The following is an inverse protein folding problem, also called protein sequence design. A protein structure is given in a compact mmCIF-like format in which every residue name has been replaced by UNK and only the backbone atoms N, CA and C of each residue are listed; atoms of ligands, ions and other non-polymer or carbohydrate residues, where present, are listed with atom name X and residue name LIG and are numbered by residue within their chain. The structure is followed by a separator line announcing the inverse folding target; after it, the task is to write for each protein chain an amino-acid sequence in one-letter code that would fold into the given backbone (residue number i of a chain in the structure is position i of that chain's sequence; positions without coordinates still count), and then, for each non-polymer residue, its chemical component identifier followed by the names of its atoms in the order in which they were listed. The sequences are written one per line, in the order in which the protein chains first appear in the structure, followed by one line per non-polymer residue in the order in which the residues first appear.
data_IF_026970332053
#
_entry.id   IF_026970332053
#
_cell.length_a   1.000
_cell.length_b   1.000
_cell.length_c   1.000
_cell.angle_alpha   90.00
_cell.angle_beta   90.00
_cell.angle_gamma   90.00
#
_symmetry.space_group_name_H-M   'P 1'
#
loop_
_entity.id
_entity.type
_entity.pdbx_description
1 polymer ?
#
# COMPACT_ATOMS: atom_id res chain seq x y z
N UNK A 1 13.49 -10.79 -18.34
CA UNK A 1 14.04 -9.19 -18.18
C UNK A 1 13.12 -8.51 -17.32
N UNK A 2 13.04 -8.27 -16.06
CA UNK A 2 12.83 -8.96 -15.07
C UNK A 2 12.06 -7.53 -14.19
N UNK A 3 13.49 -6.68 -13.89
CA UNK A 3 13.14 -5.43 -12.96
C UNK A 3 12.61 -4.29 -13.34
N UNK A 4 11.84 -3.67 -12.29
CA UNK A 4 11.40 -2.38 -12.57
C UNK A 4 12.54 -1.57 -11.63
N UNK A 5 13.22 -1.98 -10.44
CA UNK A 5 14.19 -1.37 -9.70
C UNK A 5 14.96 -2.31 -8.68
N UNK A 6 16.08 -2.10 -7.84
CA UNK A 6 16.85 -2.48 -7.39
C UNK A 6 16.07 -4.11 -6.45
N UNK A 7 14.87 -3.46 -5.98
CA UNK A 7 14.48 -4.08 -4.56
C UNK A 7 13.15 -5.11 -5.68
N UNK A 8 12.48 -4.67 -6.46
CA UNK A 8 11.12 -4.62 -7.49
C UNK A 8 11.33 -5.22 -8.59
N UNK A 9 10.11 -6.17 -8.75
CA UNK A 9 9.67 -6.67 -10.36
C UNK A 9 8.75 -6.62 -10.71
N UNK A 10 7.87 -6.72 -11.95
CA UNK A 10 6.85 -7.19 -12.61
C UNK A 10 5.47 -7.71 -11.55
N UNK A 11 6.26 -8.82 -11.27
CA UNK A 11 5.37 -10.18 -10.36
C UNK A 11 5.27 -9.62 -8.80
N UNK A 12 5.76 -8.99 -8.34
CA UNK A 12 5.24 -8.36 -7.22
C UNK A 12 4.52 -7.27 -7.21
N UNK A 13 3.70 -6.76 -8.30
CA UNK A 13 3.04 -6.04 -8.59
C UNK A 13 1.85 -6.29 -9.17
N UNK A 14 2.11 -7.87 -9.34
CA UNK A 14 0.90 -8.99 -10.24
C UNK A 14 -0.33 -8.88 -9.64
N UNK A 15 -1.55 -8.66 -10.19
CA UNK A 15 -2.77 -8.92 -9.46
C UNK A 15 -2.69 -10.73 -8.96
N UNK A 16 -3.27 -10.44 -8.10
CA UNK A 16 -3.46 -12.54 -7.33
C UNK A 16 -4.66 -12.74 -7.50
N UNK A 17 -5.32 -12.30 -7.84
CA UNK A 17 -6.87 -12.99 -8.38
C UNK A 17 -7.01 -14.31 -9.33
N UNK A 18 -7.14 -15.32 -9.57
CA UNK A 18 -7.37 -16.21 -10.42
C UNK A 18 -7.58 -15.90 -11.72
N UNK A 19 -8.37 -14.80 -12.16
CA UNK A 19 -9.21 -14.64 -13.24
C UNK A 19 -8.37 -14.30 -14.35
N UNK A 20 -7.31 -13.36 -13.73
CA UNK A 20 -6.53 -12.66 -14.96
C UNK A 20 -5.00 -13.23 -15.18
N UNK A 21 -4.72 -13.90 -14.47
CA UNK A 21 -3.53 -14.78 -14.56
C UNK A 21 -2.27 -13.99 -14.25
N UNK A 22 -2.46 -13.11 -13.58
CA UNK A 22 -0.95 -12.51 -13.40
C UNK A 22 -1.03 -11.05 -14.04
N UNK A 23 -1.89 -10.41 -14.35
CA UNK A 23 -2.03 -9.01 -15.05
C UNK A 23 -1.62 -7.89 -13.64
N UNK A 24 -0.48 -6.91 -14.45
CA UNK A 24 0.12 -5.39 -13.18
C UNK A 24 0.18 -4.40 -14.08
N UNK A 25 -0.28 -3.51 -13.37
CA UNK A 25 -0.19 -2.40 -13.50
C UNK A 25 0.16 -1.72 -12.01
N UNK A 26 1.56 -0.47 -12.30
CA UNK A 26 2.12 -0.07 -11.54
C UNK A 26 2.67 1.39 -11.75
N UNK A 27 2.38 2.59 -11.12
CA UNK A 27 2.83 3.58 -11.63
C UNK A 27 4.45 3.60 -11.08
N UNK A 28 5.28 3.95 -11.90
CA UNK A 28 6.83 3.77 -11.25
C UNK A 28 7.20 4.85 -10.15
N UNK A 29 6.67 6.37 -10.19
CA UNK A 29 7.06 7.15 -9.07
C UNK A 29 6.50 6.43 -7.68
N UNK A 30 5.69 5.21 -7.38
CA UNK A 30 4.85 4.48 -6.27
C UNK A 30 6.39 2.97 -6.19
N UNK A 31 7.10 3.29 -7.16
CA UNK A 31 8.33 1.95 -6.84
C UNK A 31 9.35 2.81 -6.11
N UNK A 32 9.48 4.07 -6.96
CA UNK A 32 10.70 5.13 -6.26
C UNK A 32 10.07 4.71 -4.70
N UNK A 33 9.06 5.61 -4.07
CA UNK A 33 8.60 5.74 -3.12
C UNK A 33 8.79 4.18 -2.04
N UNK A 34 8.78 3.10 -2.89
CA UNK A 34 8.74 1.66 -2.09
C UNK A 34 10.57 1.34 -2.02
N UNK A 35 11.40 2.08 -2.70
CA UNK A 35 12.69 1.88 -3.07
C UNK A 35 13.16 2.82 -1.64
N UNK A 36 12.30 3.99 -1.32
CA UNK A 36 13.02 4.91 -0.67
C UNK A 36 12.43 4.25 1.25
N UNK A 37 11.55 3.60 1.35
CA UNK A 37 10.98 2.32 2.10
C UNK A 37 12.39 1.55 2.39
N UNK A 38 12.47 0.81 1.33
CA UNK A 38 13.47 0.07 1.52
C UNK A 38 15.08 -0.08 1.87
N UNK A 39 15.57 1.20 1.75
CA UNK A 39 16.58 1.88 2.05
C UNK A 39 16.51 2.72 3.29
N UNK A 40 15.65 3.15 3.70
CA UNK A 40 15.47 3.56 5.49
C UNK A 40 15.13 2.56 6.26
N UNK A 41 14.55 1.68 5.63
CA UNK A 41 14.35 0.23 6.77
C UNK A 41 15.48 -0.57 6.56
N UNK A 42 16.92 -0.74 5.55
CA UNK A 42 17.74 -1.73 5.13
C UNK A 42 17.10 -2.77 4.80
N UNK A 43 15.70 -2.91 4.67
CA UNK A 43 15.31 -4.40 4.10
C UNK A 43 14.05 -4.37 3.06
N UNK A 44 13.84 -5.17 2.07
CA UNK A 44 12.93 -4.80 1.49
C UNK A 44 11.47 -5.32 1.97
N UNK A 45 10.57 -4.61 1.36
CA UNK A 45 8.97 -4.23 1.84
C UNK A 45 8.62 -5.99 0.90
N UNK A 46 7.40 -6.04 1.69
CA UNK A 46 6.76 -7.21 1.20
C UNK A 46 5.76 -6.84 0.70
N UNK A 47 5.26 -6.56 -0.60
CA UNK A 47 4.37 -6.53 -1.31
C UNK A 47 3.27 -7.65 -1.22
N UNK A 48 2.07 -7.11 -0.47
CA UNK A 48 0.89 -8.10 0.06
C UNK A 48 -0.22 -8.03 -0.73
N UNK A 49 -0.48 -6.95 -1.24
CA UNK A 49 -1.20 -6.50 -2.84
C UNK A 49 -1.05 -5.59 -3.20
N UNK A 50 -1.14 -5.68 -4.60
CA UNK A 50 -0.71 -3.92 -5.43
C UNK A 50 -1.76 -3.84 -6.69
N UNK A 51 -1.79 -4.27 -7.71
CA UNK A 51 -2.92 -4.31 -8.98
C UNK A 51 -3.99 -4.92 -8.64
N UNK A 52 -5.26 -4.74 -8.51
CA UNK A 52 -6.68 -5.31 -9.05
C UNK A 52 -7.16 -4.97 -9.92
N UNK A 53 -7.54 -6.36 -10.69
CA UNK A 53 -8.02 -6.18 -12.54
C UNK A 53 -9.35 -6.07 -11.88
N UNK A 54 -10.14 -6.02 -12.64
CA UNK A 54 -11.69 -5.48 -12.89
C UNK A 54 -12.61 -6.52 -12.61
N UNK A 55 -11.97 -7.96 -13.14
CA UNK A 55 -12.75 -9.32 -12.47
C UNK A 55 -12.45 -9.11 -11.00
N UNK A 56 -11.38 -8.68 -10.40
CA UNK A 56 -10.95 -8.89 -8.66
C UNK A 56 -11.65 -7.66 -8.36
N UNK A 57 -11.33 -6.68 -8.63
CA UNK A 57 -12.51 -5.24 -7.75
C UNK A 57 -13.74 -5.25 -8.05
N UNK A 58 -14.68 -6.59 -8.60
CA UNK A 58 -16.14 -6.99 -9.05
C UNK A 58 -16.28 -7.82 -7.96
N UNK A 59 -15.00 -8.60 -7.72
CA UNK A 59 -15.43 -9.81 -6.39
C UNK A 59 -15.83 -9.19 -5.28
N UNK A 60 -14.37 -8.45 -5.07
CA UNK A 60 -14.03 -7.60 -3.76
C UNK A 60 -14.95 -6.28 -3.30
N UNK A 61 -16.11 -6.28 -4.35
CA UNK A 61 -17.41 -5.15 -4.33
C UNK A 61 -16.40 -4.10 -3.86
N UNK A 62 -15.32 -3.47 -4.71
CA UNK A 62 -14.14 -2.27 -4.53
C UNK A 62 -14.99 -1.82 -5.38
N UNK A 63 -14.76 -0.51 -5.13
CA UNK A 63 -15.11 0.86 -6.04
C UNK A 63 -13.92 0.44 -7.65
N UNK A 64 -14.45 0.71 -8.88
CA UNK A 64 -13.43 0.40 -9.95
C UNK A 64 -12.42 1.39 -10.15
N UNK A 65 -12.78 2.38 -9.29
CA UNK A 65 -11.80 3.97 -9.36
C UNK A 65 -11.03 3.94 -7.64
N UNK A 66 -10.92 2.52 -7.18
CA UNK A 66 -9.71 2.51 -6.11
C UNK A 66 -8.27 2.77 -6.87
N UNK A 67 -7.34 3.09 -6.38
CA UNK A 67 -5.93 3.24 -6.49
C UNK A 67 -5.28 1.88 -6.98
N UNK A 68 -5.77 0.67 -5.86
CA UNK A 68 -5.07 -0.71 -6.51
C UNK A 68 -5.54 -0.86 -7.93
N UNK A 69 -6.89 -0.45 -8.43
CA UNK A 69 -7.31 -0.52 -9.58
C UNK A 69 -6.57 0.23 -10.84
N UNK A 70 -6.04 1.45 -10.32
CA UNK A 70 -5.39 2.01 -11.11
C UNK A 70 -3.42 2.14 -10.98
N UNK A 71 -3.07 1.23 -10.56
CA UNK A 71 -2.18 0.91 -10.06
C UNK A 71 -0.88 1.58 -9.24
N UNK A 72 -1.78 2.75 -8.82
CA UNK A 72 -1.48 3.17 -7.73
C UNK A 72 -1.60 3.43 -6.16
N UNK A 73 -1.85 2.18 -5.38
CA UNK A 73 -1.69 1.32 -4.62
C UNK A 73 -1.13 0.22 -4.33
N UNK A 74 -0.50 0.31 -2.64
CA UNK A 74 -0.04 -1.23 -2.61
C UNK A 74 -0.14 -1.15 -1.08
N UNK A 75 -0.76 -2.13 -0.74
CA UNK A 75 -0.32 -2.78 1.07
C UNK A 75 1.07 -3.79 0.75
N UNK A 76 1.77 -3.61 2.01
CA UNK A 76 2.89 -3.49 2.79
C UNK A 76 3.28 -4.05 3.80
N UNK A 77 3.94 -4.92 4.00
CA UNK A 77 4.80 -5.07 5.34
C UNK A 77 6.15 -5.47 5.40
N UNK A 78 6.86 -4.65 6.29
CA UNK A 78 8.16 -5.40 6.36
C UNK A 78 8.03 -6.49 7.64
N UNK A 79 9.08 -7.51 6.94
CA UNK A 79 9.29 -8.36 8.30
C UNK A 79 10.25 -7.66 9.68
N UNK A 80 9.54 -8.09 10.94
CA UNK A 80 10.34 -7.47 12.25
C UNK A 80 10.00 -6.27 12.38
N UNK A 81 9.12 -5.38 11.53
CA UNK A 81 9.25 -4.42 11.70
C UNK A 81 7.77 -3.77 11.49
N UNK A 82 7.38 -3.35 13.19
CA UNK A 82 5.89 -3.03 13.03
C UNK A 82 5.44 -2.29 12.51
N UNK A 83 3.97 -2.19 11.82
CA UNK A 83 3.16 -1.78 11.34
C UNK A 83 2.96 0.02 11.35
N UNK A 84 3.68 -0.02 12.91
CA UNK A 84 3.56 1.46 13.28
C UNK A 84 4.91 2.61 12.72
N UNK A 85 5.49 1.67 13.29
CA UNK A 85 6.61 2.57 12.43
C UNK A 85 6.92 2.74 10.73
N UNK A 86 6.67 1.77 10.22
CA UNK A 86 6.54 1.84 8.47
C UNK A 86 5.44 3.11 8.64
N UNK A 87 4.70 3.35 9.16
CA UNK A 87 3.45 4.79 8.79
C UNK A 87 4.01 5.72 9.03
N UNK A 88 4.26 5.92 10.56
CA UNK A 88 5.47 6.90 10.92
C UNK A 88 6.26 7.19 9.86
N UNK A 89 7.06 6.35 9.31
CA UNK A 89 7.61 6.98 7.59
C UNK A 89 7.22 7.56 7.00
N UNK A 90 6.39 6.39 6.50
CA UNK A 90 5.32 6.82 5.28
C UNK A 90 4.65 8.20 5.54
N UNK A 91 4.03 8.91 6.55
CA UNK A 91 3.51 9.88 6.25
C UNK A 91 4.13 11.02 6.41
N UNK A 92 5.35 10.95 5.99
CA UNK A 92 6.83 11.93 6.37
C UNK A 92 7.21 11.92 4.65
N UNK A 93 6.89 10.62 4.21
CA UNK A 93 7.44 10.36 2.70
C UNK A 93 6.47 11.16 1.45
N UNK A 94 7.04 12.64 1.01
CA UNK A 94 6.62 12.93 -0.21
C UNK A 94 5.68 11.78 -1.26
N UNK A 95 4.62 12.30 -1.63
CA UNK A 95 3.85 11.61 -3.02
C UNK A 95 3.13 10.49 -2.28
N UNK A 96 3.12 10.32 -1.04
CA UNK A 96 2.16 9.58 -0.24
C UNK A 96 1.11 10.26 0.05
N UNK A 97 -0.59 10.20 -0.67
CA UNK A 97 -1.61 11.18 -0.54
C UNK A 97 -2.68 10.49 0.41
N UNK A 98 -2.57 9.01 0.17
CA UNK A 98 -3.31 7.85 0.69
C UNK A 98 -2.78 6.94 1.63
N UNK A 99 -2.77 7.14 2.80
CA UNK A 99 -2.25 6.51 4.10
C UNK A 99 -3.06 5.56 4.85
N UNK A 100 -3.10 4.12 5.08
CA UNK A 100 -4.07 3.24 5.76
C UNK A 100 -2.84 2.57 6.90
N UNK A 101 -3.58 2.57 8.24
CA UNK A 101 -2.78 1.88 9.05
C UNK A 101 -3.48 0.20 9.34
N UNK A 102 -3.02 -0.30 9.23
CA UNK A 102 -3.44 -1.81 9.60
C UNK A 102 -3.28 -3.01 10.53
N UNK A 103 -3.37 -2.22 11.88
CA UNK A 103 -2.38 -2.61 12.83
C UNK A 103 -2.95 -4.30 13.16
N UNK A 104 -4.26 -5.01 12.94
CA UNK A 104 -4.37 -6.51 13.17
C UNK A 104 -3.66 -7.29 12.06
N UNK A 105 -3.38 -7.00 11.05
CA UNK A 105 -2.17 -7.52 10.01
C UNK A 105 -1.09 -7.06 9.95
N UNK A 106 -0.32 -6.16 10.51
CA UNK A 106 1.03 -5.52 10.77
C UNK A 106 1.35 -4.95 9.04
N UNK A 107 0.25 -4.37 8.70
CA UNK A 107 0.85 -3.85 7.58
C UNK A 107 0.24 -2.03 7.10
N UNK A 108 0.50 -2.15 6.14
CA UNK A 108 0.15 -0.47 5.68
C UNK A 108 -0.48 -0.33 4.60
N UNK A 109 -0.97 0.50 4.26
CA UNK A 109 -1.61 0.91 3.09
C UNK A 109 -0.65 2.06 2.54
N UNK A 110 -0.59 2.31 0.99
CA UNK A 110 0.08 3.62 0.62
C UNK A 110 -0.71 3.61 -0.65
N UNK A 111 -0.70 4.93 -1.42
CA UNK A 111 -0.93 4.97 -2.27
C UNK A 111 -0.74 6.48 -2.95
N UNK A 112 -0.80 6.79 -4.26
CA UNK A 112 -0.13 7.92 -4.67
C UNK A 112 -1.57 9.14 -5.16
N UNK A 113 -2.68 8.70 -5.00
CA UNK A 113 -3.99 9.65 -5.54
C UNK A 113 -3.43 10.86 -4.90
N UNK A 114 -4.08 11.97 -5.73
CA UNK A 114 -3.60 13.21 -6.16
C UNK A 114 -3.81 13.97 -4.40
N UNK A 115 -3.33 14.75 -4.35
CA UNK A 115 -3.07 15.75 -2.97
C UNK A 115 -4.52 16.26 -2.36
N UNK A 116 -5.63 16.94 -3.28
CA UNK A 116 -6.62 17.07 -3.05
C UNK A 116 -7.92 16.00 -2.58
N UNK A 117 -6.93 14.69 -2.21
CA UNK A 117 -7.59 13.97 -2.04
C UNK A 117 -7.00 13.32 -1.01
N UNK A 118 -6.00 14.00 -0.13
CA UNK A 118 -5.01 13.58 0.80
C UNK A 118 -6.09 12.80 2.03
N UNK A 119 -6.10 11.34 2.21
CA UNK A 119 -6.86 11.03 3.44
C UNK A 119 -5.36 9.71 3.98
N UNK A 120 -5.89 9.67 5.17
CA UNK A 120 -5.75 8.98 6.96
C UNK A 120 -6.53 7.73 7.40
N UNK A 121 -6.31 6.81 7.16
CA UNK A 121 -7.55 6.08 8.10
C UNK A 121 -7.10 5.14 8.52
N UNK A 122 -7.39 4.40 9.43
CA UNK A 122 -7.04 2.73 9.93
C UNK A 122 -8.22 1.95 9.76
N UNK A 123 -7.69 0.49 9.91
CA UNK A 123 -8.86 -0.63 9.81
C UNK A 123 -8.47 -1.41 11.10
N UNK A 124 -9.54 -1.50 11.51
CA UNK A 124 -9.67 -2.36 12.93
C UNK A 124 -11.01 -3.48 12.53
N UNK A 125 -10.64 -4.41 12.91
CA UNK A 125 -11.98 -5.40 12.97
C UNK A 125 -12.88 -5.32 11.96
N UNK A 126 -11.71 -5.28 10.59
CA UNK A 126 -12.29 -5.72 9.09
C UNK A 126 -13.27 -4.35 8.70
N UNK A 127 -13.31 -3.15 9.95
CA UNK A 127 -13.89 -1.30 9.47
C UNK A 127 -12.87 -0.61 9.18
N UNK A 128 -13.09 0.14 8.22
CA UNK A 128 -12.11 1.44 7.91
C UNK A 128 -13.03 2.50 8.74
N UNK A 129 -12.33 3.36 9.13
CA UNK A 129 -12.72 4.45 9.90
C UNK A 129 -11.28 5.76 9.54
N UNK A 130 -11.88 6.57 9.24
CA UNK A 130 -10.71 8.26 9.76
C UNK A 130 -9.59 7.72 10.57
N UNK A 131 -7.97 8.12 10.58
CA UNK A 131 -7.39 7.96 11.82
C UNK A 131 -7.32 9.52 12.45
N UNK A 132 -8.24 9.26 13.47
CA UNK A 132 -8.21 9.97 14.77
C UNK A 132 -6.88 10.61 15.53
N UNK A 133 -7.00 11.72 16.58
CA UNK A 133 -5.66 11.67 17.24
C UNK A 133 -6.29 10.75 18.62
N UNK A 134 -6.92 9.99 18.93
CA UNK A 134 -7.10 9.15 19.86
C UNK A 134 -6.44 7.93 19.05
N UNK A 135 -6.55 7.66 17.89
CA UNK A 135 -6.38 6.42 17.40
C UNK A 135 -4.68 6.36 17.29
N UNK A 136 -4.10 7.92 16.99
CA UNK A 136 -2.97 7.70 16.83
C UNK A 136 -2.14 6.96 18.30
N UNK A 137 -2.76 8.09 19.25
CA UNK A 137 -2.36 7.87 20.88
C UNK A 137 -2.37 6.65 21.03
N UNK A 138 -3.42 5.51 21.07
CA UNK A 138 -3.71 4.49 20.85
C UNK A 138 -2.67 3.27 20.32
N UNK A 139 -2.60 3.83 19.52
CA UNK A 139 -1.38 3.34 18.80
C UNK A 139 0.27 3.74 18.49
N UNK A 140 0.90 4.78 18.87
CA UNK A 140 1.72 5.72 19.20
C UNK A 140 2.36 6.16 17.68
N UNK A 141 1.39 6.77 17.25
CA UNK A 141 1.42 7.22 15.57
C UNK A 141 2.04 8.88 15.80
#
# INVERSE_FOLDING_TARGET
MGNLSENFNHKDFACRCPECRGEYRIHLGLVGILEAIAVHFQKRPKIISAFYCEAFNEKLKREKLSWHAKGKAVNLAIEGIPAAEIFKFAEKTEGINGLGFYPEENMVHIDTRPIEKKELWIKERGKYSPLTTDKRHQYGL
#
